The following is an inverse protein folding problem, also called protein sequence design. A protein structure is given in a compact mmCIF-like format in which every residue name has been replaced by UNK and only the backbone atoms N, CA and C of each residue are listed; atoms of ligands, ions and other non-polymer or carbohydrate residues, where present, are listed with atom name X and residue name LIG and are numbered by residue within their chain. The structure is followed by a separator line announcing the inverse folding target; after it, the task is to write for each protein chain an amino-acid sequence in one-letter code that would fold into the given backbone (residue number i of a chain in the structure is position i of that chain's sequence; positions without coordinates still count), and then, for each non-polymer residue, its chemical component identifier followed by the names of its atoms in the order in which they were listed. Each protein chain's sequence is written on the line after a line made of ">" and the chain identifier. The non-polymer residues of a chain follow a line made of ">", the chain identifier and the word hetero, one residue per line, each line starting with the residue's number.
data_IF_002077299937
#
_entry.id   IF_002077299937
#
_cell.length_a   1.000
_cell.length_b   1.000
_cell.length_c   1.000
_cell.angle_alpha   90.00
_cell.angle_beta   90.00
_cell.angle_gamma   90.00
#
_symmetry.space_group_name_H-M   'P 1'
#
loop_
_entity.id
_entity.type
_entity.pdbx_description
1 polymer ?
#
# COMPACT_ATOMS: atom_id res chain seq x y z
N UNK A 1 -59.45 -8.14 50.78
CA UNK A 1 -58.14 -7.79 50.77
C UNK A 1 -56.96 -8.49 49.08
N UNK A 2 -56.74 -7.35 48.42
CA UNK A 2 -56.33 -7.79 46.99
C UNK A 2 -54.66 -7.60 46.64
N UNK A 3 -54.44 -9.00 46.47
CA UNK A 3 -52.91 -9.13 46.55
C UNK A 3 -52.27 -8.49 45.07
N UNK A 4 -51.51 -7.81 44.84
CA UNK A 4 -50.83 -7.32 43.91
C UNK A 4 -49.99 -7.78 43.45
N UNK A 5 -49.93 -8.57 42.32
CA UNK A 5 -48.63 -9.52 41.78
C UNK A 5 -47.88 -8.49 40.93
N UNK A 6 -46.40 -7.98 41.74
CA UNK A 6 -45.70 -7.39 40.71
C UNK A 6 -44.77 -7.97 40.20
N UNK A 7 -45.10 -8.19 38.50
CA UNK A 7 -44.17 -9.30 37.46
C UNK A 7 -43.27 -8.24 37.40
N UNK A 8 -42.17 -8.13 37.93
CA UNK A 8 -40.86 -7.85 37.32
C UNK A 8 -40.42 -8.49 36.13
N UNK A 9 -40.60 -7.62 35.22
CA UNK A 9 -40.15 -7.74 33.83
C UNK A 9 -38.43 -7.41 33.70
N UNK A 10 -37.63 -8.53 33.89
CA UNK A 10 -35.87 -8.74 33.81
C UNK A 10 -35.49 -8.42 32.43
N UNK A 11 -35.94 -6.69 31.79
CA UNK A 11 -35.52 -6.78 30.13
C UNK A 11 -33.71 -7.27 30.56
N UNK A 12 -33.46 -8.51 29.87
CA UNK A 12 -31.75 -8.64 29.20
C UNK A 12 -31.75 -8.03 28.10
N UNK A 13 -30.87 -6.89 28.49
CA UNK A 13 -30.22 -6.22 27.31
C UNK A 13 -28.91 -7.27 26.56
N UNK A 14 -29.17 -8.01 25.72
CA UNK A 14 -28.09 -8.75 25.49
C UNK A 14 -27.25 -7.65 24.68
N UNK A 15 -26.36 -6.98 25.02
CA UNK A 15 -25.42 -6.49 23.97
C UNK A 15 -24.58 -6.95 23.59
N UNK A 16 -25.12 -6.87 22.27
CA UNK A 16 -24.33 -7.47 20.74
C UNK A 16 -23.17 -6.53 20.93
N UNK A 17 -22.10 -7.28 21.40
CA UNK A 17 -20.61 -6.52 21.35
C UNK A 17 -20.14 -6.58 20.09
N UNK A 18 -20.44 -5.89 19.11
CA UNK A 18 -19.80 -6.07 17.48
C UNK A 18 -18.37 -5.92 17.79
N UNK A 19 -17.68 -7.43 17.61
CA UNK A 19 -16.28 -7.45 17.45
C UNK A 19 -16.20 -6.45 16.47
N UNK A 20 -15.63 -5.37 16.46
CA UNK A 20 -14.81 -4.46 14.84
C UNK A 20 -13.53 -5.30 14.65
N UNK A 21 -13.73 -6.17 13.54
CA UNK A 21 -12.72 -7.01 12.56
C UNK A 21 -11.54 -6.28 12.89
N UNK A 22 -10.29 -7.16 13.61
CA UNK A 22 -9.04 -5.87 12.98
C UNK A 22 -8.26 -6.12 12.14
N UNK A 23 -7.31 -5.46 12.03
CA UNK A 23 -6.36 -5.22 10.56
C UNK A 23 -5.35 -6.23 10.61
N UNK A 24 -4.97 -7.04 9.88
CA UNK A 24 -3.70 -7.77 9.81
C UNK A 24 -2.80 -6.88 9.21
N UNK A 25 -1.27 -6.88 9.18
CA UNK A 25 -0.18 -6.75 8.18
C UNK A 25 0.58 -8.23 8.29
N UNK A 26 0.94 -8.86 7.54
CA UNK A 26 1.07 -10.34 7.29
C UNK A 26 2.70 -9.70 6.90
N UNK A 27 3.12 -9.04 6.31
CA UNK A 27 4.16 -8.39 5.32
C UNK A 27 4.71 -7.32 5.49
N UNK A 28 3.76 -6.23 5.06
CA UNK A 28 4.47 -4.83 5.42
C UNK A 28 3.40 -4.43 6.83
N UNK A 29 4.31 -4.06 7.88
CA UNK A 29 3.84 -4.30 9.34
C UNK A 29 3.18 -2.82 9.65
N UNK A 30 3.26 -1.94 9.01
CA UNK A 30 2.77 -0.73 9.81
C UNK A 30 1.54 -0.13 8.53
N UNK A 31 1.56 -0.34 7.33
CA UNK A 31 1.38 0.02 6.39
C UNK A 31 0.07 -0.97 5.45
N UNK A 32 -0.74 -0.94 4.68
CA UNK A 32 -1.64 -1.54 3.73
C UNK A 32 -2.26 -2.48 4.74
N UNK A 33 -2.71 -2.38 6.07
CA UNK A 33 -3.86 -3.08 6.82
C UNK A 33 -5.27 -3.73 5.92
N UNK A 34 -5.55 -5.29 6.35
CA UNK A 34 -6.25 -5.53 5.51
C UNK A 34 -6.78 -6.50 6.28
N UNK A 35 -8.56 -6.50 6.16
CA UNK A 35 -9.49 -7.92 6.84
C UNK A 35 -9.04 -8.84 6.31
N UNK A 36 -9.10 -10.11 7.47
CA UNK A 36 -8.95 -11.58 6.47
C UNK A 36 -10.92 -11.82 6.50
N UNK A 37 -10.45 -12.53 5.47
CA UNK A 37 -12.23 -12.99 4.59
C UNK A 37 -12.09 -14.71 4.69
N UNK A 38 -12.28 -15.33 5.71
CA UNK A 38 -12.32 -16.49 5.51
C UNK A 38 -12.88 -17.26 4.62
N UNK A 39 -14.01 -17.44 4.76
CA UNK A 39 -15.24 -17.55 3.96
C UNK A 39 -15.22 -16.79 2.12
N UNK A 40 -14.06 -16.27 1.64
CA UNK A 40 -13.93 -15.69 0.38
C UNK A 40 -13.89 -16.87 -0.60
N UNK A 41 -14.95 -16.72 -1.76
CA UNK A 41 -14.64 -17.91 -2.78
C UNK A 41 -13.95 -17.84 -3.65
N UNK A 42 -13.32 -16.59 -3.77
CA UNK A 42 -11.90 -16.59 -4.52
C UNK A 42 -10.40 -15.70 -3.73
N UNK A 43 -9.63 -17.28 -3.38
CA UNK A 43 -8.56 -16.71 -2.65
C UNK A 43 -7.14 -16.59 -3.54
N UNK A 44 -5.84 -15.82 -3.47
CA UNK A 44 -4.62 -15.84 -3.63
C UNK A 44 -4.48 -17.83 -3.72
N UNK A 45 -3.50 -18.35 -4.92
CA UNK A 45 -3.12 -19.65 -5.17
C UNK A 45 -1.67 -19.28 -3.97
N UNK A 46 -1.37 -20.28 -3.14
CA UNK A 46 -0.02 -20.09 -2.65
C UNK A 46 0.98 -20.92 -3.72
N UNK A 47 0.54 -20.99 -4.90
CA UNK A 47 1.52 -22.43 -5.64
C UNK A 47 2.12 -21.31 -6.92
N UNK A 48 1.35 -20.22 -6.96
CA UNK A 48 1.73 -19.57 -7.95
C UNK A 48 2.64 -18.65 -7.72
N UNK A 49 3.88 -18.22 -8.60
CA UNK A 49 4.63 -16.89 -8.48
C UNK A 49 3.90 -15.59 -9.12
N UNK A 50 3.65 -14.85 -7.85
CA UNK A 50 3.14 -13.38 -8.94
C UNK A 50 4.13 -12.85 -9.04
N UNK A 51 3.78 -12.35 -9.93
CA UNK A 51 5.00 -11.24 -10.74
C UNK A 51 3.99 -10.19 -11.01
N UNK A 52 4.28 -8.86 -10.48
CA UNK A 52 3.31 -7.82 -10.59
C UNK A 52 4.51 -6.47 -10.92
N UNK A 53 4.07 -5.84 -11.94
CA UNK A 53 4.58 -4.21 -12.38
C UNK A 53 3.15 -3.48 -11.86
N UNK A 54 3.81 -2.08 -11.59
CA UNK A 54 2.84 -0.66 -10.70
C UNK A 54 3.19 0.30 -11.47
N UNK A 55 1.85 0.58 -11.98
CA UNK A 55 2.07 2.37 -12.38
C UNK A 55 1.58 2.79 -11.47
N UNK A 56 2.65 3.89 -10.59
CA UNK A 56 1.69 4.16 -9.79
C UNK A 56 2.26 6.10 -10.29
N UNK A 57 0.92 6.90 -10.83
CA UNK A 57 1.09 7.80 -11.44
C UNK A 57 0.38 8.66 -10.42
N UNK A 58 -0.56 8.55 -9.84
CA UNK A 58 -1.66 9.50 -9.41
C UNK A 58 -1.01 10.22 -7.77
N UNK A 59 -0.51 11.47 -7.79
CA UNK A 59 0.07 12.37 -6.07
C UNK A 59 -0.83 11.92 -5.03
N UNK A 60 -0.44 12.58 -3.66
CA UNK A 60 -1.28 12.53 -2.59
C UNK A 60 -2.43 13.55 -2.89
N UNK A 61 -3.87 13.49 -2.46
CA UNK A 61 -4.33 14.57 -2.37
C UNK A 61 -4.54 15.64 -1.91
N UNK A 62 -3.93 15.29 -0.01
CA UNK A 62 -3.30 16.28 0.89
C UNK A 62 -1.88 15.70 0.78
N UNK A 63 -0.98 16.69 0.77
CA UNK A 63 1.16 16.39 1.08
C UNK A 63 0.60 15.96 2.53
N UNK A 64 0.10 16.15 3.25
CA UNK A 64 0.38 15.50 4.69
C UNK A 64 -0.09 14.26 4.86
N UNK A 65 -0.70 13.52 3.88
CA UNK A 65 -1.51 11.90 4.24
C UNK A 65 -0.60 11.12 3.62
N UNK A 66 -1.04 9.86 3.78
CA UNK A 66 0.18 8.71 2.65
C UNK A 66 -0.57 8.68 1.54
N UNK A 67 0.04 8.36 0.67
CA UNK A 67 -0.36 8.03 -1.19
C UNK A 67 -1.49 7.14 -0.94
N UNK A 68 -2.55 7.08 -1.49
CA UNK A 68 -3.28 6.24 -1.34
C UNK A 68 -2.77 4.91 -2.02
N UNK A 69 -2.55 5.53 -3.49
CA UNK A 69 -1.81 4.23 -4.62
C UNK A 69 -0.88 3.48 -3.84
N UNK A 70 0.35 4.20 -3.49
CA UNK A 70 1.53 3.26 -2.63
C UNK A 70 1.24 2.79 -1.00
N UNK A 71 -0.02 3.19 -0.57
CA UNK A 71 -0.51 2.20 0.49
C UNK A 71 -1.68 0.90 0.00
N UNK A 72 -1.68 1.26 -1.65
CA UNK A 72 -2.49 -0.20 -2.26
C UNK A 72 -1.77 -1.46 -2.26
N UNK A 73 -0.21 -0.92 -2.37
CA UNK A 73 0.78 -1.41 -2.74
C UNK A 73 0.82 -2.49 -1.79
N UNK A 74 1.24 -1.61 -0.43
CA UNK A 74 1.03 -2.65 0.39
C UNK A 74 0.59 -3.18 1.44
N UNK A 75 -0.86 -3.04 0.85
CA UNK A 75 -2.29 -3.63 1.07
C UNK A 75 -2.06 -5.08 -0.11
N UNK A 76 -1.95 -4.51 -0.89
CA UNK A 76 -2.04 -5.75 -2.09
C UNK A 76 -0.81 -6.90 -1.71
N UNK A 77 0.44 -6.18 -1.40
CA UNK A 77 1.43 -7.25 -0.51
C UNK A 77 0.48 -8.70 0.18
N UNK A 78 -0.03 -7.53 1.51
CA UNK A 78 -0.36 -8.09 2.97
C UNK A 78 -1.80 -8.78 2.53
N UNK A 79 -2.68 -8.71 1.17
CA UNK A 79 -3.46 -9.33 0.95
C UNK A 79 -2.44 -10.97 0.49
N UNK A 80 -2.37 -11.12 -0.31
CA UNK A 80 -1.48 -12.64 -1.36
C UNK A 80 -0.98 -12.92 0.15
N UNK A 81 0.15 -12.44 1.21
CA UNK A 81 0.64 -13.24 2.04
C UNK A 81 -0.55 -13.56 2.93
N UNK A 82 -1.66 -12.82 3.18
CA UNK A 82 -2.84 -13.84 4.50
C UNK A 82 -3.13 -14.96 4.12
N UNK A 83 -3.17 -14.82 2.56
CA UNK A 83 -3.64 -16.39 1.48
C UNK A 83 -2.83 -17.34 1.87
N UNK A 84 -1.69 -16.82 2.27
CA UNK A 84 -0.54 -18.32 2.59
C UNK A 84 0.63 -18.05 1.78
N UNK A 85 0.12 -17.15 0.35
CA UNK A 85 1.29 -17.22 -0.41
C UNK A 85 2.42 -16.65 0.30
N UNK A 86 3.77 -17.49 0.44
CA UNK A 86 5.36 -16.97 0.64
C UNK A 86 5.52 -15.75 0.05
N UNK A 87 6.25 -15.13 0.97
CA UNK A 87 6.31 -13.87 0.49
C UNK A 87 7.47 -13.64 -0.49
N UNK A 88 8.79 -14.64 -0.26
CA UNK A 88 9.18 -14.82 -1.48
C UNK A 88 8.80 -15.32 -3.20
N UNK A 89 7.60 -15.41 -3.18
CA UNK A 89 6.50 -15.79 -4.37
C UNK A 89 5.76 -14.56 -4.90
N UNK A 90 6.13 -13.09 -3.92
CA UNK A 90 5.42 -11.70 -4.71
C UNK A 90 6.34 -10.98 -5.02
N UNK A 91 6.88 -11.26 -6.38
CA UNK A 91 7.40 -10.21 -6.97
C UNK A 91 6.98 -8.93 -7.49
N UNK A 92 6.99 -7.80 -6.39
CA UNK A 92 6.20 -6.19 -7.06
C UNK A 92 7.71 -5.26 -7.32
N UNK A 93 7.31 -4.83 -8.71
CA UNK A 93 8.13 -3.92 -9.47
C UNK A 93 6.93 -2.62 -8.97
N UNK A 94 7.83 -1.27 -8.90
CA UNK A 94 6.84 -0.22 -9.15
C UNK A 94 7.74 1.05 -9.92
N UNK A 95 6.97 1.65 -10.44
CA UNK A 95 7.15 2.85 -11.61
C UNK A 95 6.55 3.74 -11.05
N UNK A 96 6.88 4.99 -10.42
CA UNK A 96 6.60 5.63 -9.85
C UNK A 96 6.71 7.09 -11.23
N UNK A 97 6.21 7.79 -11.24
CA UNK A 97 6.28 8.29 -12.33
C UNK A 97 4.98 9.78 -11.86
N UNK A 98 4.92 10.81 -13.00
CA UNK A 98 4.22 11.69 -13.07
C UNK A 98 3.67 12.39 -11.70
N UNK A 99 2.79 12.98 -11.02
CA UNK A 99 2.12 13.40 -9.62
C UNK A 99 2.72 12.73 -8.28
N UNK A 100 2.94 11.46 -8.47
CA UNK A 100 3.49 10.71 -7.74
C UNK A 100 5.06 10.47 -7.24
N UNK A 101 5.85 11.13 -8.34
CA UNK A 101 6.97 11.94 -8.28
C UNK A 101 7.64 12.67 -6.92
N UNK A 102 6.87 13.13 -6.78
CA UNK A 102 6.31 14.17 -5.54
C UNK A 102 6.85 13.45 -3.84
N UNK A 103 6.32 11.91 -4.10
CA UNK A 103 6.21 11.18 -3.30
C UNK A 103 7.35 10.70 -2.59
N UNK A 104 8.33 10.65 -3.48
CA UNK A 104 9.80 10.11 -3.01
C UNK A 104 10.93 11.09 -2.71
N UNK A 105 10.37 11.99 -2.63
CA UNK A 105 11.46 13.53 -2.42
C UNK A 105 11.33 13.17 -1.26
N UNK A 106 13.41 13.20 -0.53
CA UNK A 106 13.52 13.19 1.20
C UNK A 106 12.77 14.08 1.76
N UNK A 107 12.80 13.96 3.49
CA UNK A 107 12.30 15.12 3.98
C UNK A 107 12.42 17.09 3.61
N UNK A 108 13.40 16.91 3.72
CA UNK A 108 14.30 18.14 3.62
C UNK A 108 13.54 18.96 2.18
N UNK A 109 13.56 18.53 0.86
CA UNK A 109 12.89 18.67 -0.36
C UNK A 109 11.13 18.58 -0.43
N UNK A 110 10.37 17.59 0.27
CA UNK A 110 9.27 17.52 0.75
C UNK A 110 9.20 19.14 1.21
N UNK A 111 9.47 19.14 2.60
CA UNK A 111 9.15 19.90 3.87
C UNK A 111 9.56 21.61 3.07
N UNK A 112 10.72 21.61 1.99
CA UNK A 112 10.33 22.43 0.77
C UNK A 112 9.64 23.45 0.03
N UNK A 113 8.81 22.25 -0.57
CA UNK A 113 7.76 22.48 -1.08
C UNK A 113 6.39 22.32 -0.85
N UNK A 114 5.69 21.52 0.30
CA UNK A 114 4.94 21.48 1.09
C UNK A 114 4.43 21.97 2.23
N UNK A 115 5.63 22.31 2.70
CA UNK A 115 5.75 22.83 4.62
C UNK A 115 5.18 21.72 5.44
N UNK A 116 5.34 20.61 5.02
CA UNK A 116 5.43 19.40 6.04
C UNK A 116 6.01 18.29 5.18
N UNK A 117 6.60 17.50 6.52
CA UNK A 117 7.13 16.06 6.41
C UNK A 117 6.93 15.03 5.33
N UNK A 118 7.37 14.38 4.71
CA UNK A 118 6.81 13.20 3.82
C UNK A 118 6.32 11.89 4.33
N UNK A 119 5.20 11.98 4.34
CA UNK A 119 4.74 11.11 5.06
C UNK A 119 4.89 9.46 4.64
N UNK A 120 5.51 9.51 3.40
CA UNK A 120 5.46 8.44 2.44
C UNK A 120 6.50 7.17 2.61
N UNK A 121 7.76 8.20 3.67
CA UNK A 121 8.92 8.02 3.08
C UNK A 121 9.10 6.31 4.40
N UNK A 122 8.47 6.29 5.27
CA UNK A 122 8.59 4.83 6.53
C UNK A 122 7.89 3.87 5.82
N UNK A 123 6.76 4.17 3.91
CA UNK A 123 5.98 3.02 3.34
C UNK A 123 7.59 2.80 2.28
N UNK A 124 8.27 3.89 1.72
CA UNK A 124 9.13 3.21 1.03
C UNK A 124 10.28 2.15 1.66
N UNK A 125 10.09 2.60 3.10
CA UNK A 125 11.59 1.66 3.46
C UNK A 125 11.15 0.20 4.06
N UNK A 126 9.71 0.25 4.31
CA UNK A 126 8.78 -1.05 4.39
C UNK A 126 9.24 -2.22 3.31
N UNK A 127 8.21 -1.31 2.00
CA UNK A 127 8.30 -1.76 0.56
C UNK A 127 9.50 -2.31 0.24
N UNK A 128 10.60 -1.52 0.21
CA UNK A 128 12.07 -1.93 0.08
C UNK A 128 12.59 -3.17 0.86
N UNK A 129 11.99 -3.52 2.15
CA UNK A 129 12.55 -4.35 2.67
C UNK A 129 11.79 -5.31 2.41
N UNK A 130 10.95 -5.33 2.17
CA UNK A 130 9.56 -6.45 1.67
C UNK A 130 10.13 -6.78 0.17
N UNK A 131 11.21 -6.32 -0.42
CA UNK A 131 11.66 -7.25 -1.69
C UNK A 131 11.49 -6.42 -2.88
N UNK A 132 9.97 -5.00 -2.71
CA UNK A 132 10.06 -4.16 -3.71
C UNK A 132 10.97 -3.81 -4.47
N UNK A 133 10.86 -3.52 -5.65
CA UNK A 133 12.22 -2.72 -6.78
C UNK A 133 11.30 -1.53 -6.67
N UNK A 134 11.57 -0.41 -6.64
CA UNK A 134 10.92 0.53 -6.53
C UNK A 134 11.71 1.69 -7.70
N UNK A 135 11.18 2.11 -8.67
CA UNK A 135 11.90 3.19 -9.78
C UNK A 135 11.20 4.29 -9.75
N UNK A 136 11.74 5.41 -9.72
CA UNK A 136 11.25 6.50 -10.37
C UNK A 136 11.84 7.10 -11.83
N UNK A 137 10.62 7.21 -12.58
CA UNK A 137 10.93 7.59 -13.92
C UNK A 137 11.89 8.70 -14.24
N UNK A 138 12.80 8.38 -14.96
CA UNK A 138 13.97 9.86 -15.32
C UNK A 138 13.41 10.52 -15.98
N UNK A 139 12.64 10.86 -16.87
CA UNK A 139 12.05 11.50 -17.48
C UNK A 139 10.88 12.47 -17.07
N UNK A 140 10.19 11.60 -16.12
CA UNK A 140 8.88 12.94 -14.39
C UNK A 140 10.47 13.92 -13.93
N UNK A 141 11.17 13.55 -13.72
CA UNK A 141 12.33 14.15 -12.50
C UNK A 141 12.72 15.33 -13.34
N UNK A 142 13.35 15.12 -14.33
CA UNK A 142 13.83 16.19 -15.53
C UNK A 142 12.74 17.09 -15.57
N UNK A 143 11.63 16.64 -16.20
CA UNK A 143 10.07 17.35 -16.40
C UNK A 143 9.65 17.93 -15.59
N UNK A 144 10.09 17.62 -13.86
CA UNK A 144 9.25 18.45 -12.59
C UNK A 144 10.75 19.20 -11.79
N UNK A 145 11.33 19.10 -12.76
CA UNK A 145 13.01 19.69 -12.32
C UNK A 145 13.18 18.59 -10.31
N UNK A 146 13.17 17.83 -10.29
CA UNK A 146 13.57 17.26 -9.52
C UNK A 146 15.21 17.13 -9.36
N UNK A 147 15.83 17.53 -8.06
CA UNK A 147 17.07 16.67 -8.10
C UNK A 147 17.53 15.35 -8.03
N UNK A 148 18.36 15.08 -8.02
CA UNK A 148 18.42 13.23 -7.93
C UNK A 148 18.87 13.10 -6.23
N UNK A 149 19.31 14.55 -5.59
CA UNK A 149 19.76 14.96 -4.24
C UNK A 149 18.83 14.57 -3.61
N UNK A 150 17.58 14.92 -4.07
CA UNK A 150 16.17 15.43 -3.39
C UNK A 150 15.70 14.14 -3.36
N UNK A 151 16.05 12.64 -3.78
CA UNK A 151 15.32 11.56 -3.60
C UNK A 151 15.94 10.67 -2.62
N UNK A 152 14.78 10.17 -2.00
CA UNK A 152 15.04 8.99 -0.75
C UNK A 152 16.00 8.14 -1.64
N UNK A 153 16.79 7.44 -0.82
CA UNK A 153 17.45 6.56 -1.07
C UNK A 153 17.35 4.79 -1.55
N UNK A 154 15.90 4.79 -0.98
CA UNK A 154 15.02 3.49 -1.32
C UNK A 154 14.94 3.66 -3.06
N UNK A 155 14.81 4.77 -3.67
CA UNK A 155 14.25 4.57 -4.54
C UNK A 155 15.54 4.93 -5.93
N UNK A 156 15.54 3.77 -6.96
CA UNK A 156 16.58 3.54 -7.52
C UNK A 156 15.70 4.70 -9.54
N UNK A 157 16.87 5.43 -10.13
CA UNK A 157 15.67 5.62 -11.31
C UNK A 157 15.88 5.19 -12.77
N UNK A 158 15.02 4.48 -13.17
CA UNK A 158 14.66 4.04 -14.59
C UNK A 158 14.88 5.38 -15.26
N UNK A 159 15.21 4.64 -16.58
CA UNK A 159 15.33 5.63 -18.14
C UNK A 159 13.35 6.04 -18.30
N UNK A 160 12.64 5.25 -17.91
CA UNK A 160 11.38 5.75 -18.15
C UNK A 160 10.47 4.96 -17.23
N UNK A 161 9.15 5.33 -17.16
CA UNK A 161 8.48 4.04 -16.76
C UNK A 161 7.71 3.46 -17.49
N UNK A 162 7.79 3.85 -19.03
CA UNK A 162 7.39 3.29 -20.12
C UNK A 162 8.65 1.85 -20.23
N UNK A 163 9.47 2.21 -20.21
CA UNK A 163 10.34 1.08 -19.91
C UNK A 163 10.49 0.40 -19.07
N UNK A 164 10.21 0.62 -17.72
CA UNK A 164 10.17 0.08 -16.97
C UNK A 164 8.97 -1.27 -16.86
N UNK A 165 7.56 -0.57 -17.75
CA UNK A 165 6.56 -1.43 -17.38
C UNK A 165 6.65 -2.30 -18.62
N UNK A 166 6.84 -1.91 -19.66
CA UNK A 166 7.20 -2.95 -20.70
C UNK A 166 7.63 -4.12 -21.13
N UNK A 167 8.93 -4.00 -20.36
CA UNK A 167 10.23 -4.56 -19.72
C UNK A 167 9.30 -5.77 -18.71
N UNK A 168 8.94 -5.18 -17.85
CA UNK A 168 8.24 -6.22 -17.00
C UNK A 168 6.97 -7.39 -17.43
N UNK A 169 6.43 -6.50 -18.20
CA UNK A 169 5.23 -7.19 -18.92
C UNK A 169 5.94 -8.29 -19.96
N UNK A 170 6.67 -7.83 -20.76
CA UNK A 170 7.65 -9.30 -21.14
C UNK A 170 8.54 -10.04 -20.32
N UNK A 171 8.47 -10.05 -19.16
CA UNK A 171 8.66 -10.95 -18.58
C UNK A 171 8.15 -11.65 -17.74
N UNK A 172 6.49 -11.73 -18.31
CA UNK A 172 5.54 -11.83 -17.42
C UNK A 172 4.76 -11.78 -16.14
N UNK A 173 5.22 -9.82 -15.98
CA UNK A 173 4.31 -9.29 -15.11
C UNK A 173 3.30 -8.87 -15.17
N UNK A 174 2.30 -9.02 -14.30
CA UNK A 174 1.08 -8.61 -14.22
C UNK A 174 0.76 -6.86 -14.33
N UNK A 175 0.44 -6.29 -15.11
CA UNK A 175 0.12 -5.01 -15.01
C UNK A 175 -1.05 -4.53 -14.27
N UNK A 176 -0.73 -3.62 -12.78
CA UNK A 176 -1.55 -3.01 -12.42
C UNK A 176 -1.14 -1.20 -12.16
N UNK A 177 -2.40 -0.40 -12.09
CA UNK A 177 -1.95 1.15 -12.04
C UNK A 177 -3.15 1.56 -10.78
N UNK A 178 -2.22 2.36 -10.16
CA UNK A 178 -2.76 2.93 -8.96
C UNK A 178 -2.73 5.08 -9.16
#
# INVERSE_FOLDING_TARGET
>A
MKLKLLIATCLIMISFFASAQERVFPVIPSYGGIFDIPDAAEKPDPTLEYKIVIDLAGGSADPAELNLGLNNIARMINLHASAGVPKEKIHVVVAVHNEAAYTILNNAAYKAKYKTENPNLGLYQELQRAGVKLFVCGQSLIARNIDRKEITPEIQIATSMLTVLTTHQLKGYAWFKF
#
